data_IF_982354928869
#
_entry.id   IF_982354928869
#
_cell.length_a   1.000
_cell.length_b   1.000
_cell.length_c   1.000
_cell.angle_alpha   90.00
_cell.angle_beta   90.00
_cell.angle_gamma   90.00
#
_symmetry.space_group_name_H-M   'P 1'
#
loop_
_entity.id
_entity.type
_entity.pdbx_description
1 polymer ?
#
# COMPACT_ATOMS: atom_id res chain seq x y z
N UNK A 1 23.10 20.02 13.64
CA UNK A 1 23.44 18.54 13.21
C UNK A 1 22.59 18.00 11.56
N UNK A 2 22.79 17.81 10.74
CA UNK A 2 22.05 17.73 9.41
C UNK A 2 20.73 17.14 10.02
N UNK A 3 20.08 16.53 8.47
CA UNK A 3 18.98 15.66 9.04
C UNK A 3 19.40 14.25 8.95
N UNK A 4 17.97 13.73 9.37
CA UNK A 4 18.97 12.18 10.29
C UNK A 4 17.70 11.29 9.30
N UNK A 5 18.24 10.41 8.92
CA UNK A 5 17.29 9.16 8.41
C UNK A 5 16.96 8.05 9.25
N UNK A 6 16.11 7.58 9.96
CA UNK A 6 15.76 6.98 10.74
C UNK A 6 14.64 5.47 10.40
N UNK A 7 15.54 4.49 10.01
CA UNK A 7 14.66 3.23 9.57
C UNK A 7 14.07 2.28 10.33
N UNK A 8 13.05 2.19 9.97
CA UNK A 8 11.97 1.80 11.52
C UNK A 8 11.51 0.08 10.24
N UNK A 9 11.90 -1.29 11.14
CA UNK A 9 12.20 -2.46 11.01
C UNK A 9 11.11 -2.86 11.45
N UNK A 10 9.86 -2.88 10.86
CA UNK A 10 8.54 -3.17 10.79
C UNK A 10 7.98 -4.67 10.68
N UNK A 11 8.87 -5.32 11.04
CA UNK A 11 8.98 -6.80 11.23
C UNK A 11 8.36 -7.86 11.89
N UNK A 12 7.74 -8.74 11.57
CA UNK A 12 7.21 -9.69 12.83
C UNK A 12 8.50 -10.66 13.21
N UNK A 13 9.73 -11.04 12.17
CA UNK A 13 10.71 -12.10 12.43
C UNK A 13 12.02 -10.90 12.88
N UNK A 14 13.06 -11.39 13.79
CA UNK A 14 13.69 -10.78 13.95
C UNK A 14 15.03 -10.72 13.00
N UNK A 15 15.26 -11.81 12.46
CA UNK A 15 16.24 -12.25 11.54
C UNK A 15 16.26 -11.58 10.35
N UNK A 16 14.80 -11.22 9.92
CA UNK A 16 14.61 -10.68 8.68
C UNK A 16 15.07 -8.96 8.90
N UNK A 17 14.81 -8.59 10.13
CA UNK A 17 14.88 -7.43 10.96
C UNK A 17 16.36 -6.83 11.10
N UNK A 18 17.16 -8.08 11.14
CA UNK A 18 18.43 -8.06 11.19
C UNK A 18 19.39 -7.77 10.06
N UNK A 19 18.80 -8.35 8.84
CA UNK A 19 19.44 -8.84 7.44
C UNK A 19 19.31 -7.15 7.19
N UNK A 20 17.71 -6.66 7.13
CA UNK A 20 17.41 -5.52 6.48
C UNK A 20 17.74 -3.97 7.33
N UNK A 21 18.40 -4.19 8.31
CA UNK A 21 19.03 -3.52 9.33
C UNK A 21 20.32 -3.60 8.92
N UNK A 22 21.29 -4.44 7.99
CA UNK A 22 22.74 -4.33 7.66
C UNK A 22 22.63 -4.06 6.10
N UNK A 23 21.50 -4.16 5.83
CA UNK A 23 21.42 -3.57 4.56
C UNK A 23 21.57 -1.61 4.52
N UNK A 24 20.27 -1.39 5.35
CA UNK A 24 20.09 -0.36 5.34
C UNK A 24 21.15 0.60 5.69
N UNK A 25 21.94 -0.15 7.01
CA UNK A 25 23.21 0.81 7.79
C UNK A 25 24.50 0.54 6.58
N UNK A 26 24.50 -0.31 5.92
CA UNK A 26 25.27 -0.29 4.89
C UNK A 26 25.00 0.79 3.61
N UNK A 27 23.61 0.97 3.34
CA UNK A 27 22.83 2.09 2.42
C UNK A 27 23.21 3.76 3.35
N UNK A 28 23.57 4.00 4.40
CA UNK A 28 23.55 5.07 5.17
C UNK A 28 23.20 5.41 6.06
N UNK A 29 21.74 4.63 6.63
CA UNK A 29 20.73 5.07 7.74
C UNK A 29 21.72 5.62 8.97
N UNK A 30 21.25 6.39 9.54
CA UNK A 30 21.91 6.98 10.72
C UNK A 30 20.84 6.13 12.02
N UNK A 31 19.72 5.94 12.13
CA UNK A 31 19.47 5.46 13.31
C UNK A 31 18.31 4.20 13.27
N UNK A 32 18.18 3.02 13.44
CA UNK A 32 17.46 2.11 13.34
C UNK A 32 16.93 1.91 14.54
N UNK A 33 15.18 2.10 13.99
CA UNK A 33 13.76 1.49 14.99
C UNK A 33 13.52 0.04 15.26
N UNK A 34 13.85 -0.54 15.91
CA UNK A 34 12.89 -1.44 16.55
C UNK A 34 11.53 -1.08 16.36
N UNK A 35 10.39 -1.73 15.48
CA UNK A 35 9.10 -1.16 15.21
C UNK A 35 8.16 -1.62 15.95
N UNK A 36 7.43 -0.95 16.10
CA UNK A 36 5.96 -1.96 17.32
C UNK A 36 6.06 -3.31 17.10
N UNK A 37 5.80 -3.25 15.25
CA UNK A 37 5.64 -4.51 15.30
C UNK A 37 6.72 -6.06 15.77
N UNK A 38 7.26 -5.69 15.47
CA UNK A 38 9.02 -6.34 16.11
C UNK A 38 8.89 -6.55 17.40
N UNK A 39 8.88 -5.12 18.27
CA UNK A 39 8.68 -5.54 19.41
C UNK A 39 7.38 -6.23 20.10
N UNK A 40 6.48 -5.82 19.83
CA UNK A 40 5.21 -7.16 19.58
C UNK A 40 5.41 -8.49 19.49
N UNK A 41 6.15 -8.94 18.54
CA UNK A 41 6.76 -10.14 18.02
C UNK A 41 7.83 -11.05 19.33
N UNK A 42 8.58 -10.13 19.35
CA UNK A 42 10.16 -10.79 19.68
C UNK A 42 10.22 -10.23 21.06
N UNK A 43 8.91 -9.23 21.63
CA UNK A 43 10.17 -8.41 23.13
C UNK A 43 11.23 -7.38 22.84
N UNK A 44 11.46 -6.77 23.43
CA UNK A 44 13.22 -6.43 23.67
C UNK A 44 14.27 -7.13 23.58
N UNK A 45 14.03 -8.56 23.26
CA UNK A 45 14.86 -8.93 22.56
C UNK A 45 15.55 -8.57 21.35
N UNK A 46 14.82 -7.97 20.64
CA UNK A 46 14.93 -7.53 19.49
C UNK A 46 15.67 -5.85 19.10
N UNK A 47 15.97 -5.28 20.37
CA UNK A 47 16.48 -4.70 20.66
C UNK A 47 17.84 -4.77 21.45
N UNK A 48 17.61 -5.83 22.09
CA UNK A 48 19.30 -6.23 22.32
C UNK A 48 20.11 -6.94 21.11
N UNK A 49 19.67 -7.18 20.53
CA UNK A 49 20.40 -8.16 19.27
C UNK A 49 20.48 -6.71 18.30
N UNK A 50 19.74 -5.98 18.30
CA UNK A 50 20.27 -4.87 17.51
C UNK A 50 21.73 -3.58 18.06
N UNK A 51 21.23 -4.08 19.42
CA UNK A 51 22.64 -3.54 20.18
C UNK A 51 23.92 -4.36 19.74
N UNK A 52 23.63 -5.85 20.23
CA UNK A 52 25.01 -6.47 19.98
C UNK A 52 25.29 -6.52 18.62
N UNK A 53 24.85 -6.21 17.38
CA UNK A 53 25.16 -6.26 16.14
C UNK A 53 25.77 -4.82 15.62
N UNK A 54 24.94 -3.50 16.11
CA UNK A 54 25.42 -2.42 16.07
C UNK A 54 25.60 -1.50 16.69
N UNK A 55 26.46 -1.93 17.41
CA UNK A 55 27.05 -0.77 18.99
C UNK A 55 26.96 0.41 18.81
N UNK A 56 27.69 1.05 18.16
CA UNK A 56 27.51 2.08 17.74
C UNK A 56 26.76 2.93 17.08
N UNK A 57 25.29 2.21 16.22
CA UNK A 57 24.40 2.52 16.41
C UNK A 57 23.18 3.21 16.99
N UNK A 58 22.59 4.36 15.77
CA UNK A 58 21.62 4.84 17.66
C UNK A 58 20.13 3.98 17.34
N UNK A 59 19.83 3.54 18.30
CA UNK A 59 18.77 2.32 18.37
C UNK A 59 17.29 3.09 19.21
N UNK A 60 16.26 2.81 18.75
CA UNK A 60 15.35 3.84 18.64
C UNK A 60 14.26 2.11 18.89
N UNK A 61 13.99 2.29 20.50
CA UNK A 61 12.46 1.22 20.59
C UNK A 61 11.17 1.94 20.73
N UNK A 62 10.52 1.64 19.72
CA UNK A 62 8.93 1.70 19.24
C UNK A 62 7.90 1.59 19.95
N UNK A 63 8.08 1.89 21.55
CA UNK A 63 7.06 0.69 21.94
C UNK A 63 5.93 0.87 22.53
N UNK A 64 5.52 2.66 21.88
CA UNK A 64 4.04 3.25 21.72
C UNK A 64 3.65 3.43 22.77
N UNK A 65 4.46 3.22 23.85
CA UNK A 65 3.95 3.63 25.34
C UNK A 65 2.74 4.35 25.76
N UNK A 66 1.91 3.58 26.20
CA UNK A 66 0.27 4.40 26.94
C UNK A 66 0.00 3.88 28.15
N UNK A 67 0.79 3.36 28.77
CA UNK A 67 0.88 3.73 30.08
C UNK A 67 2.24 2.98 30.76
N UNK A 68 2.29 2.82 32.00
CA UNK A 68 3.99 2.03 33.00
C UNK A 68 5.10 3.03 32.26
N UNK A 69 4.78 3.97 31.99
CA UNK A 69 5.52 4.51 31.22
C UNK A 69 7.14 4.52 31.88
N UNK A 70 7.60 4.63 33.27
CA UNK A 70 8.93 4.35 34.13
C UNK A 70 9.33 2.57 33.87
N UNK A 71 8.38 2.12 33.85
CA UNK A 71 9.19 0.47 34.12
C UNK A 71 9.63 0.01 32.25
N UNK A 72 8.67 1.10 31.28
CA UNK A 72 8.33 0.60 29.70
C UNK A 72 10.05 1.41 29.43
N UNK A 73 10.63 2.53 29.67
CA UNK A 73 11.30 3.42 29.35
C UNK A 73 12.61 2.86 29.90
N UNK A 74 12.65 2.08 31.38
CA UNK A 74 13.80 1.33 32.02
C UNK A 74 14.24 -0.10 31.26
N UNK A 75 13.29 -0.80 30.96
CA UNK A 75 13.22 -2.12 30.23
C UNK A 75 13.59 -2.19 29.01
N UNK A 76 13.25 -0.44 27.84
CA UNK A 76 14.04 -0.66 26.65
C UNK A 76 15.13 0.30 27.03
N UNK A 77 15.71 1.07 27.99
CA UNK A 77 17.00 1.04 28.22
C UNK A 77 18.16 0.46 28.05
N UNK A 78 17.75 -0.35 29.63
CA UNK A 78 18.27 -1.91 29.55
C UNK A 78 18.53 -2.39 28.44
N UNK A 79 17.63 -2.69 27.92
CA UNK A 79 17.90 -3.55 26.49
C UNK A 79 18.95 -3.12 25.34
N UNK A 80 19.34 -1.81 25.53
CA UNK A 80 20.34 -0.63 25.19
C UNK A 80 19.86 -0.22 23.76
N UNK A 81 18.39 0.59 24.13
CA UNK A 81 17.69 1.59 22.95
C UNK A 81 18.37 3.25 23.79
N UNK A 82 18.74 3.89 22.55
CA UNK A 82 19.24 5.32 22.69
C UNK A 82 17.81 6.54 22.85
N UNK A 83 16.64 5.90 22.31
CA UNK A 83 15.91 6.38 22.02
C UNK A 83 14.60 5.68 22.72
N UNK A 84 13.45 6.07 23.06
CA UNK A 84 12.41 5.21 23.57
C UNK A 84 11.10 5.86 23.05
N UNK A 85 10.02 5.75 22.27
CA UNK A 85 9.06 6.18 21.79
C UNK A 85 7.33 5.90 22.76
N UNK A 86 7.28 7.06 23.09
CA UNK A 86 5.88 7.29 24.07
C UNK A 86 4.60 7.85 23.41
N UNK A 87 3.45 7.34 23.42
CA UNK A 87 2.31 7.89 22.71
C UNK A 87 1.98 9.07 22.99
N UNK A 88 1.51 10.44 22.26
CA UNK A 88 1.13 11.80 22.36
C UNK A 88 0.08 11.89 23.70
N UNK A 89 -1.10 10.74 23.28
CA UNK A 89 -2.13 10.77 23.63
C UNK A 89 -2.31 9.72 25.04
N UNK A 90 -1.38 9.33 25.38
CA UNK A 90 -1.22 9.01 26.76
C UNK A 90 -1.41 9.55 27.79
N UNK A 91 -1.77 9.64 29.20
CA UNK A 91 -1.89 10.60 29.97
C UNK A 91 -0.85 11.49 30.59
N UNK A 92 -0.77 12.28 30.92
CA UNK A 92 -0.03 13.44 31.03
C UNK A 92 0.65 12.73 32.35
N UNK A 93 0.21 12.18 33.38
CA UNK A 93 1.33 11.53 34.16
C UNK A 93 1.96 10.28 33.74
N UNK A 94 1.99 9.94 33.33
CA UNK A 94 2.59 9.16 31.51
C UNK A 94 3.46 9.26 31.29
N UNK A 95 3.26 10.20 30.40
CA UNK A 95 4.82 11.10 29.69
C UNK A 95 5.22 11.40 30.73
N UNK A 96 5.34 12.76 31.85
CA UNK A 96 6.31 13.00 33.02
C UNK A 96 6.76 11.95 33.60
N UNK A 97 6.42 10.69 33.80
CA UNK A 97 7.29 9.35 34.41
C UNK A 97 8.09 8.98 32.95
N UNK A 98 7.58 9.03 31.79
CA UNK A 98 8.68 8.75 30.98
C UNK A 98 9.71 9.48 30.35
N UNK A 99 9.15 10.83 31.00
CA UNK A 99 10.53 11.84 30.99
C UNK A 99 11.51 11.93 32.04
N UNK A 100 11.01 11.33 33.11
CA UNK A 100 12.20 11.20 34.40
C UNK A 100 12.66 9.91 34.20
N UNK A 101 12.05 8.75 33.35
CA UNK A 101 12.99 7.43 33.67
C UNK A 101 14.10 7.50 32.27
N UNK A 102 13.53 8.51 31.61
CA UNK A 102 14.33 8.35 30.37
C UNK A 102 15.48 9.57 30.86
N UNK A 103 15.42 10.79 31.25
CA UNK A 103 16.69 10.95 32.15
C UNK A 103 17.25 10.23 33.59
N UNK A 104 16.75 10.00 34.01
CA UNK A 104 17.34 8.83 34.76
C UNK A 104 18.36 7.72 33.99
N UNK A 105 18.23 7.26 33.19
CA UNK A 105 18.72 6.26 31.90
C UNK A 105 19.68 6.68 31.10
N UNK A 106 19.38 7.44 30.83
CA UNK A 106 20.74 8.84 30.15
C UNK A 106 19.62 8.57 28.51
N UNK A 107 18.81 7.83 28.28
CA UNK A 107 18.07 7.57 26.83
C UNK A 107 17.22 9.14 26.77
N UNK A 108 16.70 8.92 25.03
CA UNK A 108 16.32 10.04 24.52
C UNK A 108 14.65 10.00 24.58
N UNK A 109 13.94 10.39 25.02
CA UNK A 109 11.87 10.15 24.83
C UNK A 109 11.61 10.76 23.09
N UNK A 110 11.30 10.02 22.55
CA UNK A 110 10.38 10.44 21.42
C UNK A 110 8.96 10.59 21.39
N UNK A 111 8.07 11.75 21.74
CA UNK A 111 6.98 11.56 21.63
C UNK A 111 5.93 11.66 20.37
N UNK A 112 5.27 10.41 20.02
CA UNK A 112 4.85 10.21 18.77
C UNK A 112 3.16 10.69 19.32
N UNK A 113 2.85 12.12 18.23
CA UNK A 113 1.57 12.53 17.97
C UNK A 113 0.32 12.02 17.31
N UNK A 114 0.52 10.56 17.13
CA UNK A 114 -0.43 9.90 16.26
C UNK A 114 -1.90 10.02 17.22
N UNK A 115 -2.89 10.30 17.06
CA UNK A 115 -3.95 10.29 17.26
C UNK A 115 -4.43 11.66 18.18
N UNK A 116 -3.53 12.70 18.44
CA UNK A 116 -3.81 13.96 19.36
C UNK A 116 -4.69 14.86 18.43
N UNK A 117 -5.89 15.08 19.00
CA UNK A 117 -6.99 15.65 19.03
C UNK A 117 -6.18 17.60 18.38
N UNK A 118 -4.78 17.90 19.13
CA UNK A 118 -4.27 18.94 18.77
C UNK A 118 -2.63 19.13 18.65
N UNK A 119 -1.89 18.65 18.04
CA UNK A 119 -0.96 17.74 17.99
C UNK A 119 -0.18 19.12 18.19
N UNK A 120 0.25 20.05 17.58
CA UNK A 120 0.34 21.68 17.89
C UNK A 120 1.05 21.77 19.64
N UNK A 121 -0.18 22.00 20.25
CA UNK A 121 -0.33 21.89 21.35
C UNK A 121 0.06 21.16 22.16
N UNK A 122 0.06 19.85 22.25
CA UNK A 122 0.52 18.41 22.70
C UNK A 122 2.08 18.38 22.23
N UNK A 123 2.75 18.74 20.89
CA UNK A 123 3.85 19.13 20.91
C UNK A 123 4.92 19.66 22.00
N UNK A 124 4.07 21.34 22.14
CA UNK A 124 4.92 21.98 22.89
C UNK A 124 4.97 21.42 24.44
N UNK A 125 3.43 20.59 24.90
CA UNK A 125 3.35 20.73 26.83
C UNK A 125 4.36 19.30 26.66
N UNK A 126 4.64 18.77 25.68
CA UNK A 126 5.56 17.21 25.55
C UNK A 126 6.83 18.12 25.69
N UNK A 127 7.42 18.96 24.90
CA UNK A 127 8.59 19.90 24.68
C UNK A 127 8.75 20.46 26.75
N UNK A 128 7.52 20.75 27.11
CA UNK A 128 7.97 21.33 28.53
C UNK A 128 8.33 20.79 29.27
N UNK A 129 7.76 19.95 29.39
CA UNK A 129 8.20 18.63 29.97
C UNK A 129 9.62 17.91 30.04
N UNK A 130 10.35 17.91 28.85
CA UNK A 130 11.52 17.60 28.76
C UNK A 130 11.74 16.33 27.81
N UNK A 131 10.55 16.42 26.95
CA UNK A 131 10.82 15.72 25.87
C UNK A 131 12.11 15.78 24.59
N UNK A 132 12.73 14.98 24.57
CA UNK A 132 13.65 14.91 23.19
C UNK A 132 13.00 15.17 22.15
N UNK A 133 12.35 14.44 21.35
CA UNK A 133 11.74 14.48 19.86
C UNK A 133 10.23 14.50 20.20
N UNK A 134 9.51 14.91 18.73
CA UNK A 134 8.23 14.82 18.74
C UNK A 134 7.79 14.49 17.39
N UNK A 135 7.23 13.04 17.37
CA UNK A 135 6.92 12.79 16.18
C UNK A 135 5.58 13.38 15.55
N UNK A 136 5.37 13.31 13.96
CA UNK A 136 4.27 13.25 13.04
C UNK A 136 4.27 11.84 12.80
N UNK A 137 3.34 11.03 12.98
CA UNK A 137 2.76 9.64 12.12
C UNK A 137 1.72 10.84 11.59
N UNK A 138 1.86 10.20 10.12
CA UNK A 138 0.66 10.57 9.36
C UNK A 138 0.57 9.21 9.08
N UNK A 139 -1.05 8.90 9.42
CA UNK A 139 -1.63 7.53 9.26
C UNK A 139 -1.74 7.50 8.04
N UNK A 140 -1.60 6.16 7.73
CA UNK A 140 -1.25 6.38 5.60
C UNK A 140 -3.34 6.28 5.29
N UNK A 141 -4.13 5.83 5.71
CA UNK A 141 -5.22 6.56 5.77
C UNK A 141 -5.89 8.07 6.09
N UNK A 142 -5.37 8.86 6.48
CA UNK A 142 -5.58 10.23 5.91
C UNK A 142 -4.54 10.98 5.41
N UNK A 143 -2.85 10.38 4.63
CA UNK A 143 -3.50 10.96 3.57
C UNK A 143 -3.81 10.93 2.60
N UNK A 144 -5.39 9.85 2.54
CA UNK A 144 -5.61 9.64 1.53
C UNK A 144 -7.02 10.89 1.31
N UNK A 145 -7.03 11.50 2.37
CA UNK A 145 -8.22 12.76 2.01
C UNK A 145 -7.91 14.01 1.69
N UNK A 146 -7.39 14.15 0.97
CA UNK A 146 -6.41 15.30 0.04
C UNK A 146 -6.38 16.81 1.25
N UNK A 147 -5.08 17.72 1.08
CA UNK A 147 -4.41 18.39 1.94
C UNK A 147 -3.01 18.49 1.02
N UNK A 148 -2.20 19.49 1.89
CA UNK A 148 -0.87 19.62 1.89
C UNK A 148 -0.01 18.61 3.30
N UNK A 149 0.41 17.59 2.84
CA UNK A 149 0.84 16.40 3.83
C UNK A 149 1.88 17.05 4.91
N UNK A 150 2.12 18.32 4.22
CA UNK A 150 3.85 18.63 5.12
C UNK A 150 2.98 19.98 5.77
N UNK A 151 1.95 20.32 5.78
CA UNK A 151 1.41 21.54 6.89
C UNK A 151 1.25 21.43 8.33
N UNK A 152 0.95 20.36 8.71
CA UNK A 152 1.19 20.13 10.10
C UNK A 152 2.62 19.74 10.35
N UNK A 153 3.53 19.46 9.68
CA UNK A 153 5.25 19.18 9.86
C UNK A 153 5.51 20.55 10.19
N UNK A 154 5.25 21.82 9.15
CA UNK A 154 5.68 22.93 9.65
C UNK A 154 5.11 23.83 10.53
N UNK A 155 4.04 23.45 10.83
CA UNK A 155 3.18 24.02 12.45
C UNK A 155 3.67 23.39 13.58
N UNK A 156 4.12 22.00 13.63
CA UNK A 156 4.42 21.63 14.78
C UNK A 156 6.25 21.88 15.19
N UNK A 157 6.64 22.28 13.76
CA UNK A 157 8.45 22.75 14.05
C UNK A 157 8.54 24.41 13.98
N UNK A 158 7.75 24.96 13.84
CA UNK A 158 7.64 26.38 14.22
C UNK A 158 6.89 26.89 15.76
N UNK A 159 6.48 25.62 16.21
CA UNK A 159 5.62 26.03 17.61
C UNK A 159 6.39 24.88 18.54
N UNK A 160 7.69 24.05 18.49
CA UNK A 160 8.88 23.80 19.50
C UNK A 160 10.15 23.41 19.05
N UNK A 161 11.22 24.08 19.69
CA UNK A 161 12.45 24.06 19.26
C UNK A 161 13.41 22.74 19.45
N UNK A 162 12.62 21.34 19.81
CA UNK A 162 13.03 20.16 20.08
C UNK A 162 12.77 19.27 18.35
N UNK A 163 13.56 18.79 18.17
CA UNK A 163 13.60 17.96 16.46
C UNK A 163 12.28 17.40 16.40
N UNK A 164 11.68 17.68 15.50
CA UNK A 164 10.45 17.02 14.92
C UNK A 164 10.97 15.88 13.94
N UNK A 165 10.57 14.85 14.24
CA UNK A 165 10.30 13.68 13.17
C UNK A 165 8.79 13.28 12.26
N UNK A 166 9.42 12.60 11.77
CA UNK A 166 7.86 12.75 10.60
C UNK A 166 8.14 10.81 10.20
N UNK A 167 6.79 10.42 10.24
CA UNK A 167 6.62 9.11 9.76
C UNK A 167 5.18 8.89 8.63
N UNK A 168 5.11 7.54 8.15
CA UNK A 168 4.13 7.39 7.48
C UNK A 168 4.28 8.01 5.75
N UNK A 169 3.91 7.39 5.00
CA UNK A 169 4.51 7.33 3.42
C UNK A 169 5.94 8.18 3.26
N UNK A 170 6.67 8.03 3.81
CA UNK A 170 8.07 9.03 3.65
C UNK A 170 8.84 7.83 2.73
N UNK A 171 9.28 8.74 1.33
CA UNK A 171 9.76 8.32 0.18
C UNK A 171 11.06 8.86 -0.19
N UNK A 172 11.71 8.02 -1.26
CA UNK A 172 12.98 8.79 -2.13
C UNK A 172 12.38 10.32 -2.48
N UNK A 173 10.63 10.19 -3.20
CA UNK A 173 10.30 11.78 -3.20
C UNK A 173 10.11 12.40 -2.35
N UNK A 174 9.55 12.21 -1.49
CA UNK A 174 8.95 12.92 -0.65
C UNK A 174 9.95 13.08 0.90
N UNK A 175 10.94 12.86 0.82
CA UNK A 175 11.57 13.23 1.91
C UNK A 175 12.05 14.51 2.28
N UNK A 176 12.83 15.10 0.85
CA UNK A 176 13.17 16.10 1.01
C UNK A 176 12.42 16.97 1.13
N UNK A 177 10.99 17.24 0.72
CA UNK A 177 9.66 18.35 1.03
C UNK A 177 9.80 18.00 2.58
N UNK A 178 9.68 16.83 3.59
CA UNK A 178 9.48 16.46 4.71
C UNK A 178 10.69 17.45 5.48
N UNK A 179 11.75 17.95 5.33
CA UNK A 179 13.13 18.29 5.65
C UNK A 179 12.78 19.80 5.65
N UNK A 180 12.23 20.03 4.20
CA UNK A 180 11.80 21.38 3.12
C UNK A 180 10.41 22.37 4.34
N UNK A 181 9.77 21.38 5.14
CA UNK A 181 8.89 21.81 5.93
C UNK A 181 8.90 21.74 7.24
N UNK A 182 10.32 21.63 7.51
CA UNK A 182 10.95 21.41 9.05
C UNK A 182 11.33 20.63 9.99
N UNK A 183 11.11 19.19 9.38
CA UNK A 183 11.62 17.81 10.26
C UNK A 183 12.81 17.96 9.79
N UNK A 184 13.38 17.23 11.22
CA UNK A 184 14.81 17.12 11.40
C UNK A 184 14.65 15.75 11.26
N UNK A 185 14.07 14.59 11.71
CA UNK A 185 14.43 13.24 11.21
C UNK A 185 13.03 12.73 10.42
N UNK A 186 13.42 12.12 9.30
CA UNK A 186 12.65 11.37 8.69
C UNK A 186 12.31 9.81 8.82
N UNK A 187 11.31 9.21 9.30
CA UNK A 187 11.23 8.19 9.65
C UNK A 187 10.68 6.94 8.21
N UNK A 188 11.56 6.36 7.99
CA UNK A 188 11.32 5.48 6.51
C UNK A 188 10.97 4.20 6.72
N UNK A 189 9.95 3.38 6.30
CA UNK A 189 9.86 1.61 6.94
C UNK A 189 9.97 1.12 5.20
N UNK A 190 8.29 1.25 4.89
CA UNK A 190 8.19 0.13 3.54
C UNK A 190 8.98 0.82 2.61
N UNK A 191 9.63 1.79 1.90
CA UNK A 191 9.99 2.28 0.56
C UNK A 191 11.40 1.87 1.21
N UNK A 192 12.37 1.17 2.86
CA UNK A 192 13.57 0.49 2.32
C UNK A 192 13.23 -1.12 2.51
N UNK A 193 12.04 -1.11 3.72
CA UNK A 193 12.13 -2.51 4.08
C UNK A 193 11.73 -3.76 3.07
N UNK A 194 10.93 -2.72 2.06
CA UNK A 194 9.68 -3.99 1.38
C UNK A 194 10.85 -3.65 -0.35
N UNK A 195 11.68 -3.13 -0.17
CA UNK A 195 12.58 -2.95 -1.00
C UNK A 195 13.63 -4.48 -1.89
N UNK A 196 13.93 -4.72 -2.93
CA UNK A 196 14.30 -5.84 -3.32
C UNK A 196 15.79 -5.18 -3.06
N UNK A 197 15.95 -4.28 -3.12
CA UNK A 197 17.15 -4.41 -2.24
C UNK A 197 17.38 -3.02 -1.38
N UNK A 198 17.88 -3.18 -0.25
CA UNK A 198 17.31 -2.40 0.97
C UNK A 198 18.38 -1.28 0.98
N UNK A 199 19.61 -1.98 0.58
CA UNK A 199 20.99 -0.88 0.80
C UNK A 199 20.56 0.36 -0.21
N UNK A 200 20.25 -0.15 -0.99
CA UNK A 200 20.21 1.04 -2.61
C UNK A 200 19.02 1.90 -2.10
N UNK A 201 17.82 1.31 -1.49
CA UNK A 201 16.95 2.36 -1.55
C UNK A 201 17.48 3.38 -0.45
N UNK A 202 18.14 2.58 0.64
CA UNK A 202 18.28 3.62 1.32
C UNK A 202 19.39 4.89 1.08
N UNK A 203 20.30 4.67 0.54
CA UNK A 203 21.16 5.26 -0.07
C UNK A 203 20.72 6.39 -0.93
N UNK A 204 19.12 5.96 -1.75
CA UNK A 204 18.81 7.34 -2.80
C UNK A 204 18.04 7.78 -2.00
N UNK A 205 17.72 7.17 -0.83
CA UNK A 205 16.63 8.37 0.21
C UNK A 205 17.66 9.44 0.64
N UNK A 206 18.88 8.37 1.47
CA UNK A 206 19.45 9.27 2.13
C UNK A 206 20.51 10.68 1.49
N UNK A 207 20.60 10.02 -0.04
CA UNK A 207 21.08 11.47 -0.89
C UNK A 207 20.09 12.14 -0.84
N UNK A 208 18.96 12.06 -1.17
CA UNK A 208 17.51 12.98 -1.40
C UNK A 208 17.06 13.81 0.04
N UNK A 209 17.27 13.37 1.15
CA UNK A 209 17.11 13.85 2.30
C UNK A 209 18.43 14.66 2.46
N UNK A 210 19.29 14.46 2.15
CA UNK A 210 20.63 15.14 1.99
C UNK A 210 21.05 16.29 0.66
N UNK A 211 20.58 15.97 0.18
CA UNK A 211 20.51 17.18 -1.02
C UNK A 211 19.26 17.83 -1.23
N UNK A 212 18.27 17.57 -0.48
CA UNK A 212 17.00 18.32 -0.61
C UNK A 212 16.04 17.98 -2.07
N UNK A 213 16.77 17.72 -2.49
CA UNK A 213 15.99 16.98 -3.59
C UNK A 213 15.89 15.52 -4.22
N UNK A 214 14.60 15.67 -4.47
CA UNK A 214 13.82 14.20 -4.48
C UNK A 214 14.37 13.21 -6.10
N UNK A 215 14.35 11.74 -5.60
CA UNK A 215 14.51 11.03 -6.25
C UNK A 215 13.20 10.35 -6.95
N UNK A 216 12.95 9.93 -8.34
CA UNK A 216 11.75 9.26 -8.50
C UNK A 216 12.11 7.82 -8.52
N UNK A 217 10.90 7.07 -8.22
CA UNK A 217 10.71 5.60 -7.79
C UNK A 217 9.26 5.85 -8.14
N UNK A 218 9.68 3.97 -9.38
CA UNK A 218 8.06 3.77 -9.37
C UNK A 218 7.26 2.80 -8.49
N UNK A 219 8.11 2.37 -7.52
CA UNK A 219 7.25 1.78 -6.24
C UNK A 219 7.49 2.65 -5.17
N UNK A 220 6.64 2.45 -4.10
CA UNK A 220 5.94 3.02 -2.95
C UNK A 220 5.18 4.42 -3.32
N UNK A 221 4.39 4.49 -4.16
CA UNK A 221 3.33 6.04 -4.63
C UNK A 221 2.32 5.14 -3.62
N UNK A 222 1.34 6.04 -3.35
CA UNK A 222 0.23 5.83 -2.93
C UNK A 222 -0.89 5.94 -4.03
N UNK A 223 -1.67 5.59 -4.58
CA UNK A 223 -3.09 6.06 -5.40
C UNK A 223 -3.84 7.01 -4.50
N UNK A 224 -4.04 8.39 -6.02
CA UNK A 224 -5.03 8.65 -5.35
C UNK A 224 -6.22 8.59 -6.83
N UNK A 225 -7.74 9.45 -6.32
CA UNK A 225 -8.31 9.21 -7.73
C UNK A 225 -8.09 9.59 -8.81
N UNK A 226 -7.12 10.54 -9.32
CA UNK A 226 -6.04 10.79 -10.47
C UNK A 226 -5.16 9.62 -11.32
N UNK A 227 -4.72 9.24 -10.08
CA UNK A 227 -3.61 8.00 -10.26
C UNK A 227 -4.06 6.67 -10.10
N UNK A 228 -4.80 6.25 -9.64
CA UNK A 228 -5.26 4.94 -9.15
C UNK A 228 -5.27 3.79 -10.57
N UNK A 229 -5.56 4.33 -11.82
CA UNK A 229 -5.14 3.77 -12.89
C UNK A 229 -3.59 3.25 -13.18
N UNK A 230 -3.11 3.83 -12.56
CA UNK A 230 -1.29 3.26 -12.87
C UNK A 230 -0.80 2.78 -12.13
N UNK A 231 -1.73 2.70 -10.76
CA UNK A 231 -1.64 1.45 -9.91
C UNK A 231 -2.41 0.32 -10.14
N UNK A 232 -2.99 0.14 -10.43
CA UNK A 232 -3.92 -0.91 -10.78
C UNK A 232 -3.22 -1.82 -12.28
N UNK A 233 -2.95 -0.70 -12.64
CA UNK A 233 -1.99 -1.88 -13.51
C UNK A 233 -0.54 -2.23 -13.79
N UNK A 234 -0.08 -1.99 -12.38
CA UNK A 234 1.00 -2.63 -11.75
C UNK A 234 0.68 -4.05 -11.56
N UNK A 235 -0.50 -3.96 -10.50
CA UNK A 235 -1.39 -5.22 -9.83
C UNK A 235 -2.04 -6.05 -10.53
N UNK A 236 -2.13 -7.53 -9.84
CA UNK A 236 -2.62 -8.69 -10.56
C UNK A 236 -3.71 -8.97 -9.61
N UNK A 237 -4.61 -9.63 -10.11
CA UNK A 237 -6.02 -10.01 -9.16
C UNK A 237 -5.89 -10.57 -7.81
N UNK A 238 -5.10 -11.67 -8.30
CA UNK A 238 -3.90 -11.78 -6.53
C UNK A 238 -3.49 -11.00 -5.45
N UNK A 239 -2.78 -10.02 -6.29
CA UNK A 239 -2.19 -9.19 -5.56
C UNK A 239 -3.64 -8.35 -4.57
N UNK A 240 -4.25 -7.84 -5.55
CA UNK A 240 -5.84 -7.07 -4.92
C UNK A 240 -6.46 -8.22 -3.87
N UNK A 241 -6.66 -9.48 -4.22
CA UNK A 241 -7.22 -10.18 -2.95
C UNK A 241 -6.89 -10.44 -1.95
N UNK A 242 -5.53 -10.73 -1.89
CA UNK A 242 -5.06 -10.67 -0.86
C UNK A 242 -4.70 -9.77 0.02
N UNK A 243 -4.17 -8.63 -0.54
CA UNK A 243 -4.20 -7.03 0.00
C UNK A 243 -5.40 -6.59 0.58
N UNK A 244 -6.48 -7.27 0.14
CA UNK A 244 -8.14 -6.96 0.53
C UNK A 244 -8.75 -8.43 1.78
N UNK A 245 -8.23 -9.02 2.36
CA UNK A 245 -8.56 -9.69 3.02
C UNK A 245 -9.40 -10.73 2.25
N UNK A 246 -8.59 -11.34 1.07
CA UNK A 246 -8.98 -12.51 0.49
C UNK A 246 -10.33 -12.06 -0.16
N UNK A 247 -10.25 -10.74 -0.90
CA UNK A 247 -11.20 -10.52 -1.55
C UNK A 247 -11.81 -10.99 -2.78
N UNK A 248 -12.87 -11.90 -2.91
CA UNK A 248 -13.39 -12.53 -3.67
C UNK A 248 -13.44 -11.66 -5.33
N UNK A 249 -12.79 -12.78 -6.03
CA UNK A 249 -12.85 -12.54 -7.68
C UNK A 249 -14.14 -12.67 -8.25
N UNK A 250 -14.78 -12.63 -9.57
CA UNK A 250 -15.45 -13.06 -10.73
C UNK A 250 -14.70 -14.52 -10.88
N UNK A 251 -15.79 -15.72 -11.01
CA UNK A 251 -15.00 -16.76 -11.60
C UNK A 251 -16.21 -17.24 -12.74
N UNK A 252 -15.16 -18.23 -13.27
CA UNK A 252 -16.00 -18.83 -14.69
C UNK A 252 -15.59 -18.05 -16.28
N UNK A 253 -15.35 -16.48 -15.39
CA UNK A 253 -15.05 -15.86 -17.04
C UNK A 253 -13.40 -15.55 -16.88
N UNK A 254 -13.59 -15.77 -18.31
CA UNK A 254 -12.18 -16.32 -18.76
C UNK A 254 -11.04 -15.35 -19.66
N UNK A 255 -9.96 -14.73 -19.91
CA UNK A 255 -9.67 -14.27 -21.22
C UNK A 255 -9.63 -14.74 -22.26
N UNK A 256 -9.86 -14.16 -23.37
CA UNK A 256 -10.00 -14.92 -24.92
C UNK A 256 -8.28 -15.01 -25.10
N UNK A 257 -7.34 -14.15 -24.31
CA UNK A 257 -5.85 -14.88 -24.62
C UNK A 257 -4.61 -14.35 -23.59
N UNK A 258 -3.65 -15.70 -23.46
CA UNK A 258 -3.00 -15.49 -22.59
C UNK A 258 -2.37 -14.09 -21.98
N UNK A 259 -2.23 -13.46 -21.13
CA UNK A 259 -1.31 -12.42 -20.56
C UNK A 259 -1.94 -11.09 -21.18
N UNK A 260 -3.40 -11.27 -20.63
CA UNK A 260 -4.16 -10.00 -20.62
C UNK A 260 -4.50 -9.21 -19.41
N UNK A 261 -3.93 -8.60 -19.75
CA UNK A 261 -4.62 -7.30 -18.48
C UNK A 261 -5.49 -5.79 -18.80
N UNK A 262 -6.29 -6.01 -17.92
CA UNK A 262 -7.67 -5.19 -18.31
C UNK A 262 -7.90 -3.99 -17.05
N UNK A 263 -7.77 -2.66 -17.08
CA UNK A 263 -7.70 -2.15 -16.29
C UNK A 263 -8.75 -0.98 -16.91
N UNK A 264 -10.04 -0.47 -15.85
CA UNK A 264 -10.91 0.23 -16.05
C UNK A 264 -12.36 0.62 -15.19
N UNK A 265 -13.03 1.61 -15.18
CA UNK A 265 -14.49 1.83 -14.51
C UNK A 265 -14.99 1.28 -15.66
N UNK A 266 -15.85 0.33 -15.02
CA UNK A 266 -17.33 -0.32 -15.44
C UNK A 266 -18.97 0.39 -16.13
N UNK A 267 -19.20 0.00 -17.49
CA UNK A 267 -19.94 0.69 -17.68
C UNK A 267 -21.27 -0.86 -17.30
N UNK A 268 -21.94 -1.01 -16.95
CA UNK A 268 -22.74 -1.81 -16.72
C UNK A 268 -23.76 -2.03 -17.77
N UNK A 269 -24.22 -3.49 -18.42
CA UNK A 269 -25.00 -3.70 -19.38
C UNK A 269 -25.83 -5.13 -18.60
N UNK A 270 -27.29 -4.88 -18.59
CA UNK A 270 -27.67 -6.18 -19.14
C UNK A 270 -28.44 -6.44 -20.35
N UNK A 271 -28.25 -7.41 -20.33
CA UNK A 271 -29.17 -7.48 -21.80
C UNK A 271 -29.91 -9.56 -21.53
N UNK A 272 -30.81 -9.91 -22.71
CA UNK A 272 -30.99 -11.30 -22.62
C UNK A 272 -30.01 -11.54 -23.51
N UNK A 273 -29.58 -13.20 -23.27
CA UNK A 273 -29.06 -14.00 -24.06
C UNK A 273 -29.56 -13.75 -25.68
N UNK A 274 -28.04 -13.67 -25.91
CA UNK A 274 -28.04 -13.32 -27.62
C UNK A 274 -28.27 -12.08 -28.04
N UNK A 275 -29.20 -10.94 -26.84
CA UNK A 275 -29.48 -9.78 -27.34
C UNK A 275 -28.41 -8.84 -27.21
N UNK A 276 -27.91 -7.91 -28.39
CA UNK A 276 -26.73 -7.50 -28.84
C UNK A 276 -27.21 -6.30 -28.90
N UNK A 277 -28.56 -5.86 -28.79
CA UNK A 277 -28.33 -4.31 -29.10
C UNK A 277 -28.31 -3.71 -28.04
N UNK A 278 -28.08 -3.96 -26.56
CA UNK A 278 -27.90 -2.78 -25.32
C UNK A 278 -26.71 -2.66 -25.64
N UNK A 279 -25.78 -4.15 -25.71
CA UNK A 279 -24.61 -4.08 -25.16
C UNK A 279 -23.47 -3.34 -26.41
N UNK A 280 -24.00 -3.60 -27.96
CA UNK A 280 -23.56 -2.32 -29.02
C UNK A 280 -23.60 -1.00 -28.67
N UNK A 281 -24.79 -0.56 -28.09
CA UNK A 281 -25.42 0.63 -27.92
C UNK A 281 -24.86 1.44 -26.59
N UNK A 282 -24.38 0.24 -25.74
CA UNK A 282 -22.68 0.81 -25.12
C UNK A 282 -22.44 1.58 -25.25
N UNK A 283 -21.38 0.98 -26.29
CA UNK A 283 -20.61 1.42 -26.90
C UNK A 283 -20.49 2.85 -27.12
N UNK A 284 -21.41 3.74 -27.05
CA UNK A 284 -22.02 4.82 -27.75
C UNK A 284 -21.76 6.03 -26.18
N UNK A 285 -22.21 5.23 -25.38
CA UNK A 285 -22.49 5.98 -23.93
C UNK A 285 -20.66 5.80 -23.44
N UNK A 286 -20.05 4.77 -23.80
CA UNK A 286 -18.55 4.67 -22.87
C UNK A 286 -18.21 5.83 -23.03
N UNK A 287 -16.82 6.41 -22.28
CA UNK A 287 -15.80 6.85 -22.37
C UNK A 287 -14.67 5.96 -22.38
N UNK A 288 -13.71 7.01 -23.42
CA UNK A 288 -12.13 6.12 -23.12
C UNK A 288 -11.82 5.62 -21.78
N UNK A 289 -11.48 4.54 -21.90
CA UNK A 289 -10.38 4.10 -20.60
C UNK A 289 -11.63 3.19 -19.78
N UNK A 290 -12.96 3.11 -20.03
CA UNK A 290 -14.28 2.46 -20.09
C UNK A 290 -14.17 1.04 -20.40
N UNK A 291 -14.49 -0.16 -19.17
CA UNK A 291 -14.57 -1.60 -19.61
C UNK A 291 -16.43 -1.28 -19.61
N UNK A 292 -16.83 -2.26 -20.62
CA UNK A 292 -18.09 -2.71 -21.16
C UNK A 292 -18.23 -3.98 -20.13
N UNK A 293 -19.38 -3.83 -19.34
CA UNK A 293 -19.82 -4.94 -18.52
C UNK A 293 -21.02 -5.66 -18.90
N UNK A 294 -21.27 -7.15 -19.51
CA UNK A 294 -22.26 -7.39 -20.20
C UNK A 294 -22.79 -8.39 -19.25
N UNK A 295 -23.80 -8.41 -18.33
CA UNK A 295 -24.64 -9.31 -18.01
C UNK A 295 -25.90 -9.86 -19.13
N UNK A 296 -25.39 -10.84 -19.93
CA UNK A 296 -26.74 -11.68 -20.50
C UNK A 296 -26.63 -13.08 -20.42
N UNK A 297 -27.14 -13.47 -18.82
CA UNK A 297 -27.15 -14.37 -18.84
C UNK A 297 -26.37 -16.07 -18.52
N UNK A 298 -25.07 -15.83 -18.28
CA UNK A 298 -24.06 -16.45 -18.68
C UNK A 298 -24.76 -18.08 -19.87
N UNK A 299 -25.03 -17.73 -20.54
CA UNK A 299 -25.08 -18.54 -21.41
C UNK A 299 -24.94 -18.40 -23.28
N UNK A 300 -25.45 -19.46 -24.03
CA UNK A 300 -25.10 -19.09 -25.21
C UNK A 300 -26.65 -18.53 -26.00
N UNK A 301 -27.17 -18.30 -27.20
CA UNK A 301 -26.24 -17.54 -28.48
C UNK A 301 -25.23 -16.58 -28.26
N UNK A 302 -24.30 -15.84 -28.82
CA UNK A 302 -22.98 -15.02 -28.70
C UNK A 302 -24.29 -13.40 -28.69
N UNK A 303 -23.50 -12.25 -27.96
CA UNK A 303 -23.93 -11.29 -28.14
C UNK A 303 -22.99 -9.97 -28.54
N UNK A 304 -21.82 -10.54 -28.51
CA UNK A 304 -21.06 -9.97 -28.91
C UNK A 304 -19.86 -10.01 -29.93
N UNK A 305 -18.99 -9.93 -30.54
CA UNK A 305 -18.40 -9.59 -31.84
C UNK A 305 -17.13 -9.06 -32.08
N UNK A 306 -16.32 -9.26 -33.43
CA UNK A 306 -14.96 -8.64 -33.99
C UNK A 306 -15.69 -6.88 -34.34
N UNK A 307 -17.03 -6.34 -35.10
CA UNK A 307 -17.11 -5.51 -35.28
C UNK A 307 -17.12 -4.36 -34.07
N UNK A 308 -18.30 -4.59 -33.02
CA UNK A 308 -18.53 -4.19 -31.43
C UNK A 308 -16.97 -4.39 -31.13
N UNK A 309 -16.12 -5.13 -31.01
CA UNK A 309 -14.76 -4.97 -30.45
C UNK A 309 -13.94 -3.92 -31.23
N UNK A 310 -13.65 -3.60 -32.71
CA UNK A 310 -12.92 -2.93 -33.27
C UNK A 310 -13.76 -1.52 -33.09
N UNK A 311 -15.23 -0.90 -32.68
CA UNK A 311 -15.77 0.07 -32.79
C UNK A 311 -15.23 0.71 -31.09
N UNK A 312 -15.43 -0.17 -30.21
CA UNK A 312 -14.32 -0.34 -28.55
C UNK A 312 -12.98 0.37 -28.92
N UNK A 313 -12.10 -0.09 -30.03
CA UNK A 313 -10.63 0.56 -29.97
C UNK A 313 -10.97 1.63 -30.93
N UNK A 314 -11.78 1.72 -31.34
CA UNK A 314 -11.60 3.29 -32.16
C UNK A 314 -12.41 4.10 -30.99
N UNK A 315 -12.89 4.15 -29.79
CA UNK A 315 -13.17 4.79 -28.90
C UNK A 315 -11.94 4.83 -27.76
N UNK A 316 -11.30 4.00 -27.50
CA UNK A 316 -10.07 3.70 -26.65
C UNK A 316 -11.02 3.18 -25.32
N UNK A 317 -11.78 2.46 -25.47
CA UNK A 317 -12.36 1.92 -24.44
C UNK A 317 -11.35 0.81 -24.02
N UNK A 318 -11.12 0.15 -22.91
CA UNK A 318 -10.16 -0.49 -21.85
C UNK A 318 -10.51 -2.21 -22.03
N UNK A 319 -11.56 -2.28 -21.67
CA UNK A 319 -11.84 -3.84 -22.63
C UNK A 319 -13.51 -4.56 -22.18
N UNK A 320 -13.88 -5.31 -22.84
CA UNK A 320 -14.88 -6.20 -22.75
C UNK A 320 -15.57 -7.09 -21.84
N UNK A 321 -16.02 -6.97 -20.94
CA UNK A 321 -16.32 -8.63 -19.90
C UNK A 321 -17.74 -8.57 -20.05
N UNK A 322 -18.09 -10.42 -20.31
CA UNK A 322 -19.22 -10.73 -20.54
C UNK A 322 -19.91 -12.19 -20.11
N UNK A 323 -20.91 -12.30 -18.91
CA UNK A 323 -21.18 -12.96 -19.20
C UNK A 323 -22.59 -13.91 -19.61
N UNK A 324 -21.50 -14.37 -20.73
CA UNK A 324 -22.67 -14.67 -21.54
C UNK A 324 -21.23 -15.07 -22.93
N UNK A 325 -21.58 -15.71 -23.84
CA UNK A 325 -21.22 -16.07 -25.55
C UNK A 325 -20.80 -14.67 -26.06
N UNK A 326 -19.41 -14.88 -26.66
CA UNK A 326 -18.67 -14.00 -27.45
C UNK A 326 -18.46 -14.66 -28.95
N UNK A 327 -18.55 -14.26 -29.69
CA UNK A 327 -17.86 -14.86 -31.27
C UNK A 327 -16.67 -14.24 -31.84
N UNK A 328 -16.22 -14.81 -32.81
CA UNK A 328 -15.19 -14.41 -33.15
C UNK A 328 -13.80 -14.21 -32.55
N UNK A 329 -13.59 -14.86 -31.83
CA UNK A 329 -12.33 -14.86 -30.55
C UNK A 329 -11.48 -14.57 -31.65
N UNK A 330 -11.04 -15.53 -32.71
CA UNK A 330 -9.42 -15.07 -33.31
C UNK A 330 -9.43 -14.03 -33.40
N UNK A 331 -10.59 -13.27 -34.26
CA UNK A 331 -10.36 -11.75 -34.37
C UNK A 331 -10.25 -10.60 -33.37
N UNK A 332 -10.92 -10.83 -32.46
CA UNK A 332 -10.74 -10.14 -31.23
C UNK A 332 -9.58 -10.48 -30.25
N UNK A 333 -9.31 -11.70 -30.74
CA UNK A 333 -7.53 -11.75 -30.11
C UNK A 333 -6.30 -11.47 -31.03
N UNK A 334 -6.63 -10.86 -31.82
CA UNK A 334 -6.04 -9.75 -33.00
C UNK A 334 -5.97 -8.43 -32.65
N UNK A 335 -7.19 -7.77 -32.66
CA UNK A 335 -7.00 -6.85 -32.37
C UNK A 335 -6.69 -6.36 -31.23
N UNK A 336 -6.93 -7.21 -30.41
CA UNK A 336 -6.12 -6.95 -28.89
C UNK A 336 -6.57 -6.07 -28.22
N UNK A 337 -7.86 -5.78 -27.92
CA UNK A 337 -8.59 -5.00 -26.58
C UNK A 337 -8.97 -6.53 -25.94
N UNK A 338 -8.50 -6.26 -24.70
CA UNK A 338 -8.79 -7.20 -23.08
C UNK A 338 -10.22 -7.91 -23.50
N UNK A 339 -10.47 -9.20 -23.74
CA UNK A 339 -11.87 -9.60 -23.83
C UNK A 339 -12.01 -10.67 -22.87
N UNK A 340 -13.14 -10.66 -21.81
CA UNK A 340 -13.52 -11.64 -20.73
C UNK A 340 -14.45 -12.29 -21.33
N UNK A 341 -14.76 -14.06 -21.22
CA UNK A 341 -16.20 -14.40 -21.70
C UNK A 341 -16.72 -15.77 -20.92
N UNK A 342 -18.05 -15.55 -20.10
CA UNK A 342 -17.75 -17.21 -19.76
C UNK A 342 -18.36 -18.43 -21.02
N UNK A 343 -18.21 -17.86 -22.02
CA UNK A 343 -18.58 -18.81 -23.18
C UNK A 343 -18.28 -18.08 -24.20
N UNK A 344 -18.11 -19.27 -25.62
CA UNK A 344 -17.89 -19.19 -26.85
C UNK A 344 -18.85 -19.62 -27.84
N UNK A 345 -19.64 -18.94 -28.57
CA UNK A 345 -20.57 -19.73 -29.65
C UNK A 345 -20.70 -19.10 -31.13
N UNK A 346 -20.55 -19.99 -31.91
CA UNK A 346 -20.46 -19.41 -33.30
C UNK A 346 -22.01 -18.97 -33.78
N UNK A 347 -22.46 -19.02 -32.99
CA UNK A 347 -24.17 -18.92 -33.28
C UNK A 347 -24.74 -17.76 -32.84
N UNK A 348 -24.62 -16.04 -33.35
CA UNK A 348 -25.14 -14.94 -32.82
C UNK A 348 -26.84 -15.13 -32.86
N UNK A 349 -27.37 -14.12 -31.64
CA UNK A 349 -28.62 -14.02 -31.16
C UNK A 349 -29.12 -12.46 -32.11
N UNK A 350 -30.19 -12.20 -31.96
CA UNK A 350 -30.31 -10.47 -32.98
C UNK A 350 -30.33 -9.76 -31.34
N UNK A 351 -30.76 -8.72 -32.68
CA UNK A 351 -31.15 -6.96 -31.38
C UNK A 351 -32.43 -7.50 -31.54
N UNK A 352 -32.46 -7.65 -30.24
CA UNK A 352 -34.42 -7.29 -29.90
C UNK A 352 -34.69 -6.08 -29.26
N UNK A 353 -33.08 -5.65 -29.01
CA UNK A 353 -33.78 -4.26 -28.14
C UNK A 353 -33.95 -4.15 -26.62
N UNK A 354 -34.22 -5.42 -26.00
CA UNK A 354 -34.21 -5.66 -24.34
C UNK A 354 -33.26 -5.71 -23.51
N UNK A 355 -33.47 -4.52 -22.38
CA UNK A 355 -32.39 -4.61 -21.22
C UNK A 355 -32.05 -3.16 -21.03
N UNK A 356 -30.79 -3.14 -20.51
CA UNK A 356 -30.96 -2.06 -19.70
C UNK A 356 -29.64 -1.32 -19.69
N UNK A 357 -29.20 -0.14 -20.35
CA UNK A 357 -27.36 -0.15 -19.95
C UNK A 357 -27.52 1.35 -18.37
N UNK A 358 -26.27 0.46 -17.96
CA UNK A 358 -26.32 1.54 -16.55
C UNK A 358 -26.87 0.87 -15.13
N UNK A 359 -27.49 -0.72 -15.03
CA UNK A 359 -27.99 -1.55 -14.37
C UNK A 359 -27.24 -2.10 -13.16
N UNK A 360 -27.10 -2.13 -12.39
CA UNK A 360 -26.88 -2.77 -11.57
C UNK A 360 -26.57 -4.43 -11.76
N UNK A 361 -25.65 -5.04 -11.88
CA UNK A 361 -25.13 -6.38 -11.77
C UNK A 361 -25.01 -7.45 -10.96
N UNK A 362 -25.17 -8.44 -11.01
CA UNK A 362 -24.41 -9.56 -9.93
C UNK A 362 -24.21 -10.74 -10.94
N UNK A 363 -22.92 -10.81 -11.36
CA UNK A 363 -22.60 -11.96 -11.50
C UNK A 363 -21.30 -13.05 -10.78
N UNK A 364 -21.82 -14.13 -10.75
CA UNK A 364 -21.76 -15.11 -9.78
C UNK A 364 -21.28 -14.41 -8.30
N UNK A 365 -22.40 -13.82 -7.99
CA UNK A 365 -22.76 -13.41 -6.38
C UNK A 365 -21.86 -11.84 -6.23
N UNK A 366 -20.68 -11.78 -6.92
CA UNK A 366 -20.47 -10.56 -7.19
C UNK A 366 -21.61 -9.30 -7.89
N UNK A 367 -21.63 -7.88 -7.06
CA UNK A 367 -22.35 -6.69 -7.40
C UNK A 367 -21.42 -6.16 -8.34
N UNK A 368 -22.18 -5.14 -9.25
CA UNK A 368 -20.56 -4.69 -10.18
C UNK A 368 -21.92 -3.35 -10.51
N UNK A 369 -20.81 -2.00 -10.29
CA UNK A 369 -21.89 -1.25 -10.56
C UNK A 369 -21.10 -0.07 -11.76
N UNK A 370 -22.31 0.76 -12.84
CA UNK A 370 -21.35 1.21 -13.55
C UNK A 370 -20.64 2.60 -12.55
N UNK A 371 -19.07 2.61 -12.86
CA UNK A 371 -18.39 3.65 -12.30
C UNK A 371 -17.49 2.93 -11.63
N UNK A 372 -18.05 1.73 -11.07
CA UNK A 372 -16.91 0.75 -10.00
C UNK A 372 -15.56 0.17 -11.13
N UNK A 373 -14.18 0.25 -10.46
CA UNK A 373 -13.11 -0.36 -11.41
C UNK A 373 -13.02 -2.07 -11.47
N UNK A 374 -12.82 -1.75 -12.55
CA UNK A 374 -12.39 -3.73 -12.77
C UNK A 374 -11.09 -4.17 -13.24
N UNK A 375 -10.27 -4.40 -12.70
CA UNK A 375 -9.03 -5.46 -13.02
C UNK A 375 -9.43 -7.03 -13.37
N UNK A 376 -8.76 -7.05 -14.45
CA UNK A 376 -8.93 -8.18 -15.19
C UNK A 376 -7.40 -9.35 -15.60
N UNK A 377 -7.14 -10.05 -15.18
CA UNK A 377 -5.89 -11.35 -15.46
C UNK A 377 -6.13 -12.41 -16.22
N UNK A 378 -5.07 -13.28 -16.21
CA UNK A 378 -4.73 -14.62 -16.71
C UNK A 378 -5.84 -15.62 -15.36
N UNK A 379 -5.81 -14.89 -14.31
CA UNK A 379 -6.12 -15.43 -13.01
C UNK A 379 -7.91 -15.34 -12.92
N UNK A 380 -8.48 -14.36 -13.77
CA UNK A 380 -10.14 -13.67 -13.50
C UNK A 380 -10.20 -12.38 -13.60
N UNK A 381 -11.21 -11.68 -12.83
CA UNK A 381 -11.19 -10.69 -12.77
C UNK A 381 -11.74 -10.17 -10.69
N UNK A 382 -11.83 -8.90 -10.93
CA UNK A 382 -12.26 -8.49 -9.37
C UNK A 382 -12.62 -6.86 -9.70
N UNK A 383 -13.30 -6.87 -8.86
CA UNK A 383 -13.98 -5.93 -8.82
C UNK A 383 -13.63 -4.64 -7.98
N UNK A 384 -13.52 -3.45 -7.89
CA UNK A 384 -13.45 -2.97 -6.48
C UNK A 384 -14.52 -1.28 -6.90
N UNK A 385 -15.44 -1.51 -6.14
CA UNK A 385 -16.35 -0.69 -5.40
C UNK A 385 -15.72 0.73 -5.40
N UNK A 386 -16.20 1.71 -6.46
CA UNK A 386 -15.68 3.23 -6.49
C UNK A 386 -15.02 4.13 -5.37
N UNK A 387 -16.33 3.66 -4.15
CA UNK A 387 -15.89 4.28 -3.09
C UNK A 387 -14.30 3.79 -2.15
N UNK A 388 -14.27 2.45 -2.42
CA UNK A 388 -12.97 1.88 -2.14
C UNK A 388 -11.97 1.70 -2.86
N UNK A 389 -11.94 1.94 -4.04
CA UNK A 389 -11.08 1.82 -5.20
C UNK A 389 -9.61 1.85 -4.88
N UNK A 390 -9.63 3.18 -3.78
CA UNK A 390 -8.30 4.13 -3.97
C UNK A 390 -7.64 3.21 -2.81
N UNK A 391 -8.50 2.78 -1.78
CA UNK A 391 -7.82 2.10 -0.49
C UNK A 391 -6.95 0.68 -1.00
N UNK A 392 -8.14 0.31 -1.82
CA UNK A 392 -7.89 -1.33 -2.16
C UNK A 392 -7.08 -1.36 -3.51
N UNK A 393 -6.67 -0.79 -3.71
CA UNK A 393 -5.86 -0.50 -5.14
C UNK A 393 -4.01 0.16 -4.00
N UNK A 394 -4.06 0.61 -2.70
CA UNK A 394 -2.89 0.79 -1.85
C UNK A 394 -2.76 -0.38 -1.25
N UNK A 395 -3.52 -1.16 -1.19
CA UNK A 395 -3.51 -2.66 -0.15
C UNK A 395 -2.80 -3.74 -1.46
N UNK A 396 -3.27 -3.53 -2.09
CA UNK A 396 -2.53 -4.31 -3.14
C UNK A 396 -1.21 -3.88 -3.70
N UNK A 397 -0.91 -2.79 -4.28
CA UNK A 397 0.87 -2.50 -4.14
C UNK A 397 1.88 -2.98 -3.34
N UNK A 398 0.74 -2.56 -1.74
CA UNK A 398 1.61 -2.96 -0.57
C UNK A 398 2.00 -4.75 -0.76
N UNK A 399 0.89 -5.51 -1.23
CA UNK A 399 1.40 -6.97 -1.64
C UNK A 399 2.14 -7.12 -2.45
N UNK A 400 2.13 -6.44 -3.42
CA UNK A 400 3.46 -6.35 -4.20
C UNK A 400 4.63 -6.47 -4.21
N UNK A 401 4.25 -5.03 -3.54
CA UNK A 401 5.85 -4.99 -3.00
C UNK A 401 6.30 -5.41 -1.64
N UNK A 402 5.70 -5.77 -0.81
CA UNK A 402 5.82 -7.24 -0.21
C UNK A 402 6.74 -8.58 -1.11
N UNK A 403 5.78 -9.13 -1.73
CA UNK A 403 6.02 -10.26 -2.69
C UNK A 403 7.42 -9.62 -3.59
N UNK A 404 7.66 -8.57 -3.94
CA UNK A 404 8.88 -8.34 -4.35
C UNK A 404 10.24 -8.48 -3.65
N UNK A 405 10.01 -8.05 -2.38
CA UNK A 405 11.08 -8.54 -1.92
C UNK A 405 11.22 -9.98 -1.39
N UNK A 406 9.97 -10.67 -1.14
CA UNK A 406 10.27 -12.59 -0.96
C UNK A 406 10.79 -12.91 -2.23
N UNK A 407 10.63 -12.36 -2.97
CA UNK A 407 10.80 -13.02 -4.37
C UNK A 407 12.41 -12.45 -4.57
N UNK A 408 12.91 -11.99 -4.32
CA UNK A 408 14.25 -11.15 -4.49
C UNK A 408 14.80 -12.16 -3.81
N UNK A 409 14.80 -12.72 -2.25
CA UNK A 409 15.33 -13.65 -1.43
C UNK A 409 15.29 -14.47 -1.81
N UNK A 410 14.07 -15.35 -2.52
CA UNK A 410 14.03 -16.61 -3.26
C UNK A 410 15.12 -16.80 -4.09
N UNK A 411 15.38 -15.44 -5.20
CA UNK A 411 15.93 -15.92 -6.28
C UNK A 411 17.80 -15.76 -5.86
N UNK A 412 17.87 -15.02 -4.81
CA UNK A 412 19.41 -14.77 -4.52
C UNK A 412 19.58 -16.28 -4.08
N UNK A 413 19.28 -17.03 -3.75
CA UNK A 413 18.94 -18.87 -3.39
C UNK A 413 19.35 -19.31 -2.09
N UNK A 414 19.30 -18.26 -1.35
CA UNK A 414 19.69 -18.98 0.26
C UNK A 414 18.72 -19.65 0.99
N UNK A 415 16.99 -19.60 0.61
CA UNK A 415 16.15 -20.03 0.95
C UNK A 415 15.02 -20.25 0.12
N UNK A 416 14.03 -21.59 0.26
CA UNK A 416 12.47 -21.51 0.14
C UNK A 416 11.85 -20.52 0.81
N UNK A 417 10.70 -20.76 0.25
CA UNK A 417 9.51 -19.56 0.49
C UNK A 417 8.71 -19.97 2.28
N UNK A 418 8.75 -21.03 2.16
CA UNK A 418 8.66 -21.13 3.93
C UNK A 418 9.55 -20.80 4.73
N UNK A 419 11.06 -20.64 4.18
CA UNK A 419 11.84 -20.30 5.24
C UNK A 419 11.71 -18.97 5.11
N UNK A 420 12.06 -18.17 4.32
CA UNK A 420 12.11 -16.75 3.90
C UNK A 420 10.82 -16.02 5.05
N UNK A 421 9.70 -16.53 4.67
CA UNK A 421 8.16 -16.21 5.68
C UNK A 421 8.19 -17.10 6.88
N UNK A 422 8.90 -17.74 7.57
CA UNK A 422 9.62 -18.79 8.67
C UNK A 422 7.41 -19.25 8.77
N UNK A 423 7.05 -19.99 8.10
CA UNK A 423 5.79 -20.69 8.25
C UNK A 423 5.63 -21.52 9.13
N UNK A 424 6.95 -22.14 9.53
CA UNK A 424 6.81 -23.21 10.36
C UNK A 424 6.63 -22.27 11.96
N UNK A 425 7.03 -21.14 12.00
CA UNK A 425 7.02 -20.55 13.47
C UNK A 425 5.54 -20.33 13.63
N UNK A 426 4.41 -20.39 13.12
CA UNK A 426 3.03 -20.29 13.27
C UNK A 426 2.22 -22.12 13.57
N UNK A 427 3.20 -22.73 13.51
CA UNK A 427 2.53 -24.40 13.63
C UNK A 427 2.24 -24.58 14.82
N UNK A 428 0.97 -24.47 15.58
CA UNK A 428 0.48 -24.82 16.88
C UNK A 428 1.30 -26.40 17.05
N UNK A 429 2.39 -26.59 18.00
CA UNK A 429 2.88 -27.64 18.41
C UNK A 429 1.93 -28.00 19.68
#
# INVERSE_FOLDING_TARGET
MGPILQVALDFLNLAQALRVAREAMAGGADWLEAGTPLIKSEGLEAVRQLRAEFPQATLVADLKIMDAGRIEVEAAAKAGANVVAALGVASDSTLQECVKAAQNFGVRLAVDLIGCPDPVARARQAADWGADVVGLHTPIDEQMRGGDPFALVRRVAEAVDIPVAVAGGINSETVARAIQAGARIAIVGGAITKSADAKAATATIKQALTTGIPATSELYRRATDDTIRDILAKVSTPNISDGNHHHPGIVGLRPLRPGTHLVGTALTVRTAPGDWAKPVEAIDHAQPGDVIVVDAGGRPPACWGELATESCMQRGLAGIVVDGAVRDTGDIARIGLPCFSSHVASACGEPKGFGEIGATLRIEGVEINTGDWIVGDDDGLIVLPRRHAVEMANRAMDCLERENRVRSEIRSGATTLGQVVELLRWEKR
#
